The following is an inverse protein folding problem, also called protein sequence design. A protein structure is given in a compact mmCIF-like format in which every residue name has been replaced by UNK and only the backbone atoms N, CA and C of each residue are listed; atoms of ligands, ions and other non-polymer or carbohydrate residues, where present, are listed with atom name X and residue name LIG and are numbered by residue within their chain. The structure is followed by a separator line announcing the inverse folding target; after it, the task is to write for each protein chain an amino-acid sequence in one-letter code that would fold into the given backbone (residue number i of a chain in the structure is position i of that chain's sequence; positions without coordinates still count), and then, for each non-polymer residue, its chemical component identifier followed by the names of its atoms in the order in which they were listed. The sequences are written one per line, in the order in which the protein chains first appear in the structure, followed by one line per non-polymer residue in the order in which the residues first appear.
data_IF_393431859265
#
_entry.id   IF_393431859265
#
_cell.length_a   1.000
_cell.length_b   1.000
_cell.length_c   1.000
_cell.angle_alpha   90.00
_cell.angle_beta   90.00
_cell.angle_gamma   90.00
#
_symmetry.space_group_name_H-M   'P 1'
#
loop_
_entity.id
_entity.type
_entity.pdbx_description
1 polymer ?
#
# COMPACT_ATOMS: atom_id res chain seq x y z
N UNK A 1 -3.08 13.12 2.32
CA UNK A 1 -4.35 13.52 2.81
C UNK A 1 -4.26 14.66 4.20
N UNK A 2 -3.51 14.78 5.04
CA UNK A 2 -4.28 15.77 5.98
C UNK A 2 -3.37 16.97 5.95
N UNK A 3 -1.57 16.72 5.43
CA UNK A 3 -1.44 18.09 5.48
C UNK A 3 -0.62 18.65 3.64
N UNK A 4 -0.72 17.39 3.24
CA UNK A 4 -0.82 17.67 1.63
C UNK A 4 1.24 17.62 1.55
N UNK A 5 1.97 17.24 2.21
CA UNK A 5 3.26 16.88 2.52
C UNK A 5 3.29 15.08 2.30
N UNK A 6 4.34 14.39 2.18
CA UNK A 6 5.28 13.48 2.49
C UNK A 6 6.48 13.67 3.27
N UNK A 7 6.86 13.26 4.17
CA UNK A 7 8.88 13.59 4.81
C UNK A 7 8.47 15.03 4.86
N UNK A 8 7.73 15.89 5.05
CA UNK A 8 7.91 17.48 4.69
C UNK A 8 7.90 17.79 3.29
N UNK A 9 8.13 17.03 2.29
CA UNK A 9 8.13 17.35 0.89
C UNK A 9 6.48 17.81 0.27
N UNK A 10 6.27 18.71 -0.44
CA UNK A 10 4.84 19.06 -0.97
C UNK A 10 4.64 18.08 -1.94
N UNK A 11 3.73 17.75 -1.99
CA UNK A 11 3.30 16.34 -2.97
C UNK A 11 2.66 17.13 -4.56
N UNK A 12 2.70 18.59 -4.20
CA UNK A 12 1.62 19.12 -5.62
C UNK A 12 3.25 19.60 -6.30
N UNK A 13 4.36 20.38 -5.26
CA UNK A 13 5.48 20.99 -6.12
C UNK A 13 6.16 20.51 -5.85
N UNK A 14 6.37 18.89 -5.13
CA UNK A 14 7.80 18.27 -5.09
C UNK A 14 9.08 19.11 -4.53
N UNK A 15 8.60 20.41 -3.65
CA UNK A 15 9.54 20.63 -2.69
C UNK A 15 9.08 20.88 -1.40
N UNK A 16 10.86 20.87 -0.38
CA UNK A 16 10.41 20.64 0.63
C UNK A 16 9.69 21.89 1.37
N UNK A 17 9.04 21.74 2.35
CA UNK A 17 8.21 22.98 3.24
C UNK A 17 8.53 23.05 4.65
N UNK A 18 8.95 24.48 5.07
CA UNK A 18 10.10 24.25 6.11
C UNK A 18 9.15 24.14 7.23
N UNK A 19 10.08 23.23 8.16
CA UNK A 19 9.42 22.62 9.23
C UNK A 19 8.34 21.35 8.15
N UNK A 20 8.49 20.74 7.75
CA UNK A 20 7.45 19.68 7.17
C UNK A 20 8.13 18.56 7.72
N UNK A 21 10.07 18.44 8.13
CA UNK A 21 9.89 17.54 8.80
C UNK A 21 9.12 16.73 10.47
N UNK A 22 7.79 17.90 10.99
CA UNK A 22 7.53 17.88 11.89
C UNK A 22 5.99 16.70 11.66
N UNK A 23 5.14 17.00 10.29
CA UNK A 23 4.13 16.91 9.62
C UNK A 23 3.48 15.16 10.33
N UNK A 24 4.77 14.49 9.77
CA UNK A 24 4.73 12.93 10.47
C UNK A 24 4.27 12.89 11.64
N UNK A 25 5.24 13.09 12.38
CA UNK A 25 5.22 12.86 13.97
C UNK A 25 3.93 13.53 14.56
N UNK A 26 3.47 14.82 14.04
CA UNK A 26 2.31 15.38 14.37
C UNK A 26 1.27 13.87 14.40
N UNK A 27 0.82 13.76 13.27
CA UNK A 27 0.38 12.45 12.20
C UNK A 27 0.00 11.70 13.46
N UNK A 28 0.92 10.91 13.63
CA UNK A 28 1.85 9.57 14.86
C UNK A 28 1.12 10.09 16.36
N UNK A 29 1.21 11.09 16.77
CA UNK A 29 0.85 11.45 17.98
C UNK A 29 -0.88 11.89 17.93
N UNK A 30 -1.30 12.15 16.61
CA UNK A 30 -2.72 12.59 16.26
C UNK A 30 -3.57 11.13 16.27
N UNK A 31 -3.30 10.14 15.37
CA UNK A 31 -3.48 8.70 15.66
C UNK A 31 -3.48 7.81 16.80
N UNK A 32 -2.22 8.55 17.29
CA UNK A 32 -2.39 7.59 18.96
C UNK A 32 -3.28 8.03 20.05
N UNK A 33 -3.29 9.20 20.07
CA UNK A 33 -4.65 10.34 20.90
C UNK A 33 -5.95 9.72 20.28
N UNK A 34 -6.16 9.67 19.29
CA UNK A 34 -7.38 8.76 18.89
C UNK A 34 -7.33 7.39 19.16
N UNK A 35 -6.06 6.48 19.46
CA UNK A 35 -6.21 5.35 19.53
C UNK A 35 -6.27 3.91 18.47
N UNK A 36 -6.73 4.59 17.48
CA UNK A 36 -6.30 3.91 16.26
C UNK A 36 -6.58 4.50 14.55
N UNK A 37 -6.40 4.19 13.36
CA UNK A 37 -6.67 4.37 12.22
C UNK A 37 -7.85 5.08 12.13
N UNK A 38 -8.84 4.08 12.29
CA UNK A 38 -10.32 3.61 12.21
C UNK A 38 -11.11 5.01 12.75
N UNK A 39 -10.42 5.68 14.75
CA UNK A 39 -11.38 6.30 14.96
C UNK A 39 -11.04 7.60 14.56
N UNK A 40 -9.26 8.10 14.09
CA UNK A 40 -9.20 9.47 13.07
C UNK A 40 -9.88 9.47 12.09
N UNK A 41 -10.22 8.64 11.10
CA UNK A 41 -10.84 8.77 9.93
C UNK A 41 -12.70 8.71 10.78
N UNK A 42 -13.43 8.07 11.67
CA UNK A 42 -14.75 8.06 12.52
C UNK A 42 -14.43 9.43 12.90
N UNK A 43 -13.88 10.50 13.51
CA UNK A 43 -13.87 11.59 14.17
C UNK A 43 -13.60 12.84 12.88
N UNK A 44 -13.62 12.61 11.44
CA UNK A 44 -13.42 12.97 10.33
C UNK A 44 -11.39 14.27 10.23
N UNK A 45 -10.54 13.50 11.38
CA UNK A 45 -9.35 14.05 11.20
C UNK A 45 -8.19 13.62 9.50
N UNK A 46 -8.97 12.42 9.55
CA UNK A 46 -8.41 12.07 8.15
C UNK A 46 -9.75 11.89 7.24
N UNK A 47 -9.25 12.89 6.02
CA UNK A 47 -10.80 12.56 5.16
C UNK A 47 -11.08 12.18 4.07
N UNK A 48 -9.34 11.75 3.64
CA UNK A 48 -8.95 11.03 2.40
C UNK A 48 -7.48 10.51 2.20
N UNK A 49 -7.70 9.94 1.18
CA UNK A 49 -6.20 8.83 0.90
C UNK A 49 -6.16 7.28 1.31
N UNK A 50 -5.22 6.48 1.16
CA UNK A 50 -5.49 4.87 1.26
C UNK A 50 -6.09 4.43 2.67
N UNK A 51 -5.39 4.80 3.76
CA UNK A 51 -6.45 4.09 4.73
C UNK A 51 -7.36 4.83 5.32
N UNK A 52 -7.95 6.07 4.85
CA UNK A 52 -8.85 6.29 4.81
C UNK A 52 -10.30 5.88 3.92
N UNK A 53 -10.01 5.10 2.40
CA UNK A 53 -10.49 4.36 1.58
C UNK A 53 -10.65 2.92 2.38
N UNK A 54 -9.30 2.46 2.72
CA UNK A 54 -9.52 0.86 3.52
C UNK A 54 -10.36 1.18 5.08
N UNK A 55 -10.56 2.27 5.39
CA UNK A 55 -11.47 2.11 6.99
C UNK A 55 -13.23 2.41 6.31
N UNK A 56 -13.20 3.44 5.29
CA UNK A 56 -14.50 3.61 4.44
C UNK A 56 -15.16 2.25 3.92
N UNK A 57 -14.54 1.57 3.46
CA UNK A 57 -14.73 0.31 2.60
C UNK A 57 -14.82 -0.84 2.67
N UNK A 58 -14.19 -0.91 4.62
CA UNK A 58 -14.05 -2.06 5.35
C UNK A 58 -13.32 -3.21 4.80
N UNK A 59 -12.09 -2.44 3.95
CA UNK A 59 -10.91 -2.81 3.18
C UNK A 59 -10.03 -3.62 4.37
N UNK A 60 -9.45 -5.12 4.89
CA UNK A 60 -8.64 -5.48 5.57
C UNK A 60 -7.58 -4.97 5.30
N UNK A 61 -6.58 -4.45 6.40
CA UNK A 61 -5.16 -3.90 6.34
C UNK A 61 -4.63 -4.74 7.69
N UNK A 62 -3.37 -5.09 7.52
CA UNK A 62 -2.21 -5.76 8.23
C UNK A 62 -0.84 -4.72 8.49
N UNK A 63 -0.54 -3.84 8.90
CA UNK A 63 0.87 -3.00 9.45
C UNK A 63 1.81 -3.83 10.28
N UNK A 64 2.76 -4.34 9.35
CA UNK A 64 4.17 -5.16 9.89
C UNK A 64 5.20 -4.05 10.48
N UNK A 65 5.44 -4.09 11.98
CA UNK A 65 6.32 -3.34 12.36
C UNK A 65 7.96 -3.33 11.77
N UNK A 66 8.50 -2.64 11.93
CA UNK A 66 10.17 -2.32 11.99
C UNK A 66 10.37 -2.20 12.78
N UNK A 67 11.80 -2.55 12.49
CA UNK A 67 13.55 -1.42 13.47
C UNK A 67 13.20 -0.23 13.16
N UNK A 68 12.87 0.26 12.13
CA UNK A 68 12.56 1.90 11.58
C UNK A 68 11.57 2.49 11.68
N UNK A 69 10.51 2.11 12.78
CA UNK A 69 9.19 2.62 13.17
C UNK A 69 9.46 4.20 13.99
N UNK A 70 8.97 5.07 13.02
CA UNK A 70 8.48 6.32 14.42
C UNK A 70 7.07 6.03 15.20
N UNK A 71 7.16 6.08 16.29
CA UNK A 71 5.99 6.40 17.19
C UNK A 71 5.76 4.65 17.95
N UNK A 72 5.62 3.53 17.44
CA UNK A 72 4.70 3.71 16.18
C UNK A 72 2.84 4.07 16.12
N UNK A 73 2.11 3.42 15.21
CA UNK A 73 0.72 3.89 15.36
C UNK A 73 0.22 2.64 16.06
N UNK A 74 -0.89 3.13 16.95
CA UNK A 74 -1.37 1.86 17.32
C UNK A 74 -1.54 0.50 17.00
N UNK A 75 -2.15 0.79 14.95
CA UNK A 75 -2.69 -0.22 14.43
C UNK A 75 -1.45 -1.23 14.20
N UNK A 76 0.13 -0.88 14.42
CA UNK A 76 0.95 -1.40 13.66
C UNK A 76 1.60 -2.80 14.78
N UNK A 77 1.33 -3.40 13.88
CA UNK A 77 1.78 -4.82 14.63
C UNK A 77 3.15 -5.11 14.80
N UNK A 78 3.43 -5.19 15.97
CA UNK A 78 5.12 -5.56 16.45
C UNK A 78 5.58 -6.35 16.44
N UNK A 79 4.96 -7.45 16.88
CA UNK A 79 4.79 -9.09 16.83
C UNK A 79 5.17 -9.61 15.59
N UNK A 80 6.41 -9.66 14.98
CA UNK A 80 6.46 -10.60 13.61
C UNK A 80 6.14 -12.04 13.78
N UNK A 81 6.20 -12.53 14.57
CA UNK A 81 4.93 -13.31 14.51
C UNK A 81 3.71 -13.63 13.94
N UNK A 82 2.80 -13.00 15.13
CA UNK A 82 1.43 -12.19 14.54
C UNK A 82 1.21 -11.42 13.33
N UNK A 83 2.10 -10.49 12.75
CA UNK A 83 2.45 -9.86 11.48
C UNK A 83 2.47 -11.18 10.62
N UNK A 84 2.86 -11.96 10.51
CA UNK A 84 3.15 -12.78 9.82
C UNK A 84 1.43 -14.05 9.32
N UNK A 85 1.41 -14.02 10.84
CA UNK A 85 -0.11 -15.04 10.78
C UNK A 85 -1.14 -13.80 10.21
N UNK A 86 -1.21 -12.79 10.30
CA UNK A 86 -2.12 -11.66 10.17
C UNK A 86 -2.55 -11.38 8.21
N UNK A 87 -0.73 -11.58 7.66
CA UNK A 87 -0.81 -11.88 6.73
C UNK A 87 -1.03 -13.09 5.93
N UNK A 88 -0.53 -13.85 6.33
CA UNK A 88 -1.02 -14.99 5.86
C UNK A 88 -2.30 -15.42 5.74
N UNK A 89 -3.50 -14.55 6.82
CA UNK A 89 -4.40 -14.63 6.84
C UNK A 89 -5.74 -13.44 5.76
N UNK A 90 -4.58 -12.99 5.55
CA UNK A 90 -5.10 -11.81 4.56
C UNK A 90 -4.66 -12.38 2.69
N UNK A 91 -3.52 -13.32 2.82
CA UNK A 91 -3.25 -13.94 1.66
C UNK A 91 -4.32 -14.84 0.82
N UNK A 92 -5.30 -15.87 2.23
CA UNK A 92 -5.75 -16.66 1.95
C UNK A 92 -6.61 -16.71 0.70
N UNK A 93 -7.08 -17.37 -0.12
CA UNK A 93 -7.56 -17.53 -1.54
C UNK A 93 -7.60 -16.39 -2.65
N UNK A 94 -5.93 -15.17 -2.64
CA UNK A 94 -5.99 -14.38 -2.91
C UNK A 94 -5.80 -15.16 -4.87
N UNK A 95 -6.75 -14.46 -5.80
CA UNK A 95 -6.27 -14.82 -7.59
C UNK A 95 -4.81 -14.49 -7.57
N UNK A 96 -4.74 -13.02 -6.96
CA UNK A 96 -3.64 -11.85 -7.36
C UNK A 96 -2.86 -11.03 -6.14
N UNK A 97 -1.81 -11.19 -6.70
CA UNK A 97 -1.16 -10.06 -5.41
C UNK A 97 -0.46 -8.87 -6.37
N UNK A 98 -0.35 -7.82 -6.43
CA UNK A 98 0.05 -6.84 -6.76
C UNK A 98 1.04 -6.13 -5.73
N UNK A 99 2.83 -6.35 -5.74
CA UNK A 99 3.56 -5.35 -5.12
C UNK A 99 4.38 -4.04 -5.62
N UNK A 100 4.14 -3.30 -5.01
CA UNK A 100 4.42 -2.18 -5.23
C UNK A 100 5.70 -1.46 -4.28
N UNK A 101 6.51 -1.34 -5.28
CA UNK A 101 7.55 -0.99 -3.92
C UNK A 101 8.02 -1.21 -2.70
N UNK A 102 8.20 -2.55 -2.34
CA UNK A 102 8.05 -2.63 -0.97
C UNK A 102 9.08 -3.72 -0.77
N UNK A 103 10.13 -3.63 -1.27
CA UNK A 103 10.97 -5.15 -1.39
C UNK A 103 11.17 -5.94 0.08
N UNK A 104 10.69 -5.82 1.30
CA UNK A 104 10.97 -6.69 2.04
C UNK A 104 9.56 -6.69 2.25
N UNK A 105 8.59 -6.26 2.45
CA UNK A 105 7.51 -6.70 2.63
C UNK A 105 7.20 -7.66 1.35
N UNK A 106 7.24 -7.17 -0.20
CA UNK A 106 7.04 -7.97 -1.61
C UNK A 106 7.40 -9.59 -0.72
N UNK A 107 9.11 -9.71 -0.51
CA UNK A 107 9.42 -11.03 -0.90
C UNK A 107 8.85 -11.79 0.59
N UNK A 108 8.68 -10.91 1.88
CA UNK A 108 7.52 -12.00 2.90
C UNK A 108 6.50 -12.46 2.26
N UNK A 109 5.34 -11.68 1.44
CA UNK A 109 4.27 -11.82 1.21
C UNK A 109 4.37 -13.17 -0.26
N UNK A 110 5.49 -12.78 -0.85
CA UNK A 110 5.97 -14.22 -2.20
C UNK A 110 6.18 -15.24 -0.84
N UNK A 111 6.66 -15.37 -0.34
CA UNK A 111 7.26 -16.58 0.58
C UNK A 111 5.93 -17.29 1.33
N UNK A 112 4.79 -16.33 1.53
CA UNK A 112 3.68 -16.45 2.42
C UNK A 112 2.11 -17.09 1.21
N UNK A 113 2.93 -16.62 0.07
CA UNK A 113 1.77 -16.81 -1.16
C UNK A 113 1.86 -18.51 -2.05
N UNK A 114 1.14 -19.12 -2.19
CA UNK A 114 0.87 -20.31 -2.64
C UNK A 114 1.32 -20.10 -4.27
N UNK A 115 1.72 -21.40 -5.09
CA UNK A 115 1.74 -21.23 -6.32
C UNK A 115 0.31 -21.17 -6.91
N UNK A 116 0.31 -20.82 -8.38
CA UNK A 116 -1.36 -20.88 -8.61
C UNK A 116 -1.98 -19.19 -8.67
N UNK A 117 -1.16 -18.36 -7.83
CA UNK A 117 -1.39 -17.25 -7.24
C UNK A 117 -0.58 -16.04 -8.21
N UNK A 118 -0.97 -15.02 -8.96
CA UNK A 118 -0.80 -14.27 -9.69
C UNK A 118 0.28 -12.82 -9.10
N UNK A 119 1.10 -13.03 -9.35
CA UNK A 119 2.15 -12.06 -8.95
C UNK A 119 2.48 -11.01 -10.03
N UNK A 120 1.95 -9.71 -9.25
CA UNK A 120 3.04 -8.46 -10.67
C UNK A 120 3.45 -7.97 -9.48
N UNK A 121 4.81 -8.11 -9.64
CA UNK A 121 5.91 -6.95 -8.92
C UNK A 121 6.56 -5.61 -9.41
N UNK A 122 6.14 -4.53 -8.91
CA UNK A 122 6.34 -3.44 -9.53
C UNK A 122 7.48 -2.33 -8.48
N UNK A 123 8.92 -2.46 -9.37
CA UNK A 123 9.77 -1.65 -8.40
C UNK A 123 10.94 -0.98 -9.17
N UNK A 124 11.52 0.23 -8.97
CA UNK A 124 12.46 0.90 -9.65
C UNK A 124 13.71 0.52 -9.85
N UNK A 125 13.75 -0.74 -8.45
CA UNK A 125 14.83 -1.23 -8.65
C UNK A 125 15.12 -2.47 -9.10
N UNK A 126 15.54 -3.03 -10.04
CA UNK A 126 15.68 -4.40 -10.82
C UNK A 126 15.99 -5.52 -10.10
N UNK A 127 17.20 -5.15 -9.13
CA UNK A 127 17.14 -6.46 -8.09
C UNK A 127 16.10 -7.07 -7.29
N UNK A 128 15.28 -5.85 -6.98
CA UNK A 128 13.96 -6.64 -6.09
C UNK A 128 13.28 -7.16 -7.28
N UNK A 129 12.80 -6.46 -8.52
CA UNK A 129 12.04 -7.99 -9.02
C UNK A 129 12.46 -8.79 -9.54
N UNK A 130 14.10 -8.78 -10.06
CA UNK A 130 14.65 -10.26 -10.12
C UNK A 130 14.54 -11.21 -9.37
N UNK A 131 14.44 -11.22 -7.72
CA UNK A 131 14.51 -11.44 -6.84
C UNK A 131 13.13 -12.59 -6.40
N UNK A 132 12.22 -11.51 -6.86
CA UNK A 132 10.58 -11.77 -6.80
C UNK A 132 10.02 -13.01 -8.00
N UNK A 133 10.68 -12.91 -9.09
CA UNK A 133 10.64 -13.15 -10.69
C UNK A 133 10.97 -14.74 -10.34
N UNK A 134 12.46 -14.68 -9.78
CA UNK A 134 13.26 -15.98 -9.45
C UNK A 134 11.95 -17.44 -8.63
N UNK A 135 11.25 -16.94 -8.38
CA UNK A 135 10.64 -18.03 -7.26
C UNK A 135 9.85 -18.93 -8.08
N UNK A 136 10.04 -18.70 -9.59
CA UNK A 136 9.92 -20.09 -10.49
C UNK A 136 8.28 -20.56 -11.26
N UNK A 137 7.21 -19.11 -10.42
CA UNK A 137 6.40 -19.21 -10.96
C UNK A 137 6.22 -18.72 -12.18
N UNK A 138 5.30 -19.44 -13.71
CA UNK A 138 5.21 -18.80 -14.61
C UNK A 138 4.27 -17.60 -14.60
N UNK A 139 3.89 -17.55 -13.40
CA UNK A 139 2.75 -16.32 -12.74
C UNK A 139 3.11 -15.49 -12.72
N UNK A 140 4.76 -15.35 -12.23
CA UNK A 140 4.95 -13.78 -11.82
C UNK A 140 5.37 -12.92 -12.74
N UNK A 141 5.14 -12.02 -13.12
CA UNK A 141 5.32 -10.52 -13.65
C UNK A 141 6.11 -9.35 -13.12
N UNK A 142 6.96 -9.46 -13.60
CA UNK A 142 8.03 -8.15 -12.86
C UNK A 142 7.75 -7.15 -13.54
N UNK A 143 7.84 -5.74 -13.05
CA UNK A 143 8.01 -4.20 -14.06
C UNK A 143 8.98 -3.72 -13.41
N UNK A 144 10.04 -3.06 -13.83
CA UNK A 144 11.17 -2.11 -13.72
C UNK A 144 10.64 -1.13 -13.75
N UNK A 145 10.02 -0.03 -12.68
CA UNK A 145 9.67 1.26 -13.25
C UNK A 145 9.51 2.21 -11.91
N UNK A 146 9.19 3.56 -12.40
CA UNK A 146 8.73 4.29 -11.04
C UNK A 146 6.95 3.82 -10.64
N UNK A 147 6.91 3.63 -9.47
CA UNK A 147 5.30 3.04 -9.18
C UNK A 147 4.44 3.81 -9.12
N UNK A 148 4.78 5.50 -9.03
CA UNK A 148 3.41 6.23 -9.30
C UNK A 148 3.58 6.29 -10.70
N UNK A 149 4.40 6.39 -11.70
CA UNK A 149 3.67 6.57 -12.96
C UNK A 149 3.30 5.22 -13.82
N UNK A 150 3.58 4.01 -12.98
CA UNK A 150 2.76 2.83 -13.10
C UNK A 150 0.99 3.09 -12.67
N UNK A 151 1.23 3.23 -11.01
CA UNK A 151 -0.37 3.42 -11.02
C UNK A 151 -1.30 4.40 -11.56
N UNK A 152 -0.39 5.70 -11.90
CA UNK A 152 -1.27 6.52 -13.21
C UNK A 152 -1.86 5.96 -14.25
N UNK A 153 -0.85 4.83 -15.16
CA UNK A 153 -1.07 4.71 -15.97
C UNK A 153 -2.09 3.28 -15.83
N UNK A 154 -2.10 2.63 -14.66
CA UNK A 154 -3.33 1.39 -14.44
C UNK A 154 -4.54 2.36 -14.49
N UNK A 155 -4.59 3.31 -13.77
CA UNK A 155 -6.25 3.80 -13.60
C UNK A 155 -6.44 4.04 -14.80
N UNK A 156 -5.17 4.80 -15.60
CA UNK A 156 -6.42 5.30 -16.72
C UNK A 156 -6.59 3.89 -17.66
N UNK A 157 -6.06 3.01 -17.48
CA UNK A 157 -6.33 1.88 -18.53
C UNK A 157 -7.86 1.08 -17.57
N UNK A 158 -7.89 1.10 -16.80
CA UNK A 158 -8.89 0.57 -15.61
C UNK A 158 -9.93 1.76 -16.40
N UNK A 159 -9.97 2.92 -16.09
CA UNK A 159 -11.19 3.63 -17.01
C UNK A 159 -11.62 3.36 -18.76
N UNK A 160 -10.38 3.54 -18.94
CA UNK A 160 -10.87 2.99 -20.47
C UNK A 160 -11.63 1.57 -20.85
N UNK A 161 -11.32 0.76 -20.13
CA UNK A 161 -11.91 -0.32 -19.90
C UNK A 161 -12.99 -0.65 -19.38
N UNK A 162 -13.45 0.01 -18.36
CA UNK A 162 -15.02 0.02 -17.63
C UNK A 162 -15.44 1.26 -18.70
N UNK A 163 -15.43 1.87 -18.98
CA UNK A 163 -15.97 3.09 -19.96
C UNK A 163 -16.55 2.10 -21.32
N UNK A 164 -15.77 1.63 -21.64
CA UNK A 164 -16.34 0.51 -22.97
C UNK A 164 -17.87 -0.12 -22.43
N UNK A 165 -17.58 -0.44 -21.18
CA UNK A 165 -18.87 -1.17 -21.04
C UNK A 165 -20.27 -0.43 -20.46
N UNK A 166 -20.06 0.91 -20.45
CA UNK A 166 -21.41 1.72 -20.47
C UNK A 166 -21.92 1.68 -21.67
N UNK A 167 -21.87 1.76 -22.99
CA UNK A 167 -21.96 1.61 -24.30
C UNK A 167 -22.96 0.71 -24.91
N UNK A 168 -22.63 -0.26 -24.36
CA UNK A 168 -22.59 -1.84 -24.45
C UNK A 168 -24.77 -2.36 -23.55
N UNK A 169 -24.97 -1.77 -22.68
CA UNK A 169 -26.02 -2.39 -21.96
C UNK A 169 -26.86 -1.29 -21.71
N UNK A 170 -27.33 -1.33 -23.17
CA UNK A 170 -28.91 -0.21 -23.39
C UNK A 170 -29.00 -0.81 -24.95
N UNK A 171 -29.43 -1.81 -24.97
CA UNK A 171 -30.39 -2.57 -26.07
C UNK A 171 -31.99 -3.25 -25.93
#
# INVERSE_FOLDING_TARGET
SSMGTSLGVDMKRGVAVRGGHRHHLKMINTTRRYGSIAKVVEAGVITSGVMYECVKHNIPFSLAGSIRDDGPLPDTQMDMVKAQEEYTELLRGADMVLMLSSMLHSIGVGNMTPAGVKMVCVDINPAVVTKLSDRGSIESTGVVTDVGLFLSLLVNQLDKLTSRHHVTQSV
#
